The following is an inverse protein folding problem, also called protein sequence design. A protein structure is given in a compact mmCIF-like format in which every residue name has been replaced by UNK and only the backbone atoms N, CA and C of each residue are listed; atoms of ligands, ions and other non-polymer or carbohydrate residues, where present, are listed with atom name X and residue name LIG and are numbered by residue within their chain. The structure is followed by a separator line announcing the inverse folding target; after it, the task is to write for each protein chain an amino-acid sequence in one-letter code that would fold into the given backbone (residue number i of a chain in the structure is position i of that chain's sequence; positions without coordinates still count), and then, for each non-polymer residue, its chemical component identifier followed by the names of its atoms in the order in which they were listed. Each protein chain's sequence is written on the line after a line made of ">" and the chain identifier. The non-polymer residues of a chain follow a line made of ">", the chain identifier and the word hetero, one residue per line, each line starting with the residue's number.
data_IF_724200670122
#
_entry.id   IF_724200670122
#
_cell.length_a   1.000
_cell.length_b   1.000
_cell.length_c   1.000
_cell.angle_alpha   90.00
_cell.angle_beta   90.00
_cell.angle_gamma   90.00
#
_symmetry.space_group_name_H-M   'P 1'
#
loop_
_entity.id
_entity.type
_entity.pdbx_description
1 polymer ?
#
# COMPACT_ATOMS: atom_id res chain seq x y z
N UNK A 1 -19.97 8.67 -36.30
CA UNK A 1 -19.17 9.59 -37.59
C UNK A 1 -17.84 9.73 -36.89
N UNK A 2 -17.00 9.20 -36.94
CA UNK A 2 -15.78 9.36 -36.00
C UNK A 2 -14.65 10.47 -36.64
N UNK A 3 -14.79 11.71 -35.96
CA UNK A 3 -13.89 12.94 -36.62
C UNK A 3 -12.29 12.70 -36.13
N UNK A 4 -11.95 11.95 -37.40
CA UNK A 4 -10.87 11.89 -37.20
C UNK A 4 -10.28 13.36 -37.40
N UNK A 5 -9.20 14.01 -36.40
CA UNK A 5 -8.28 14.70 -35.67
C UNK A 5 -7.39 15.56 -37.14
N UNK A 6 -7.48 16.58 -38.36
CA UNK A 6 -6.30 16.52 -38.99
C UNK A 6 -5.08 16.30 -38.70
N UNK A 7 -4.11 16.22 -39.38
CA UNK A 7 -3.37 15.15 -39.44
C UNK A 7 -2.04 16.58 -39.09
N UNK A 8 -2.43 17.93 -39.14
CA UNK A 8 -1.11 18.81 -38.87
C UNK A 8 -1.67 19.59 -37.12
N UNK A 9 -3.15 19.35 -36.81
CA UNK A 9 -3.31 19.36 -35.38
C UNK A 9 -2.24 18.39 -35.09
N UNK A 10 -2.46 17.11 -34.99
CA UNK A 10 -1.54 15.72 -34.60
C UNK A 10 -0.04 16.22 -34.16
N UNK A 11 0.78 16.93 -35.65
CA UNK A 11 1.74 17.17 -35.70
C UNK A 11 1.86 18.12 -35.15
N UNK A 12 1.39 19.65 -34.43
CA UNK A 12 1.59 20.44 -33.63
C UNK A 12 1.44 20.08 -32.13
N UNK A 13 0.96 18.98 -31.95
CA UNK A 13 0.81 18.28 -30.58
C UNK A 13 1.93 17.55 -30.39
N UNK A 14 2.77 17.12 -31.46
CA UNK A 14 3.49 16.06 -31.35
C UNK A 14 4.62 16.57 -31.44
N UNK A 15 5.29 17.95 -31.86
CA UNK A 15 6.37 19.09 -31.92
C UNK A 15 6.16 20.04 -30.59
N UNK A 16 5.59 19.90 -29.62
CA UNK A 16 5.05 20.58 -28.82
C UNK A 16 5.68 19.81 -27.44
N UNK A 17 5.35 18.36 -27.50
CA UNK A 17 6.00 17.38 -26.73
C UNK A 17 7.75 17.32 -26.99
N UNK A 18 7.92 17.33 -28.22
CA UNK A 18 9.80 17.69 -28.70
C UNK A 18 10.69 18.82 -28.15
N UNK A 19 10.20 19.87 -27.77
CA UNK A 19 10.63 20.87 -27.14
C UNK A 19 11.16 21.21 -25.70
N UNK A 20 10.30 20.32 -24.90
CA UNK A 20 10.82 20.30 -23.70
C UNK A 20 12.27 19.25 -23.56
N UNK A 21 13.20 19.39 -24.15
CA UNK A 21 14.44 18.95 -23.61
C UNK A 21 14.81 19.74 -21.99
N UNK A 22 14.32 19.16 -21.42
CA UNK A 22 15.12 19.48 -19.75
C UNK A 22 15.95 18.99 -19.48
N UNK A 23 17.07 19.77 -19.28
CA UNK A 23 18.35 19.52 -19.16
C UNK A 23 18.28 17.61 -18.29
N UNK A 24 19.13 16.94 -18.54
CA UNK A 24 19.13 15.79 -17.98
C UNK A 24 20.01 15.37 -16.51
N UNK A 25 18.76 16.00 -15.76
CA UNK A 25 18.76 15.83 -14.61
C UNK A 25 18.70 14.71 -14.36
N UNK A 26 20.31 13.88 -13.17
CA UNK A 26 20.34 12.30 -12.52
C UNK A 26 18.99 12.22 -12.27
N UNK A 27 18.14 11.11 -12.78
CA UNK A 27 16.75 10.51 -12.77
C UNK A 27 16.74 10.46 -11.25
N UNK A 28 16.04 10.69 -10.37
CA UNK A 28 16.29 10.51 -8.92
C UNK A 28 15.22 9.22 -8.63
N UNK A 29 16.00 7.94 -8.20
CA UNK A 29 15.36 6.68 -8.22
C UNK A 29 14.62 7.22 -6.81
N UNK A 30 13.11 6.48 -6.99
CA UNK A 30 12.27 7.08 -5.31
C UNK A 30 12.61 5.09 -4.58
N UNK A 31 12.26 5.17 -3.32
CA UNK A 31 11.98 3.64 -2.39
C UNK A 31 10.52 4.16 -2.85
N UNK A 32 10.10 2.92 -1.93
CA UNK A 32 8.72 2.46 -2.28
C UNK A 32 8.05 3.77 -0.90
N UNK A 33 8.98 3.87 0.19
CA UNK A 33 8.85 4.13 1.47
C UNK A 33 8.72 6.08 0.63
N UNK A 34 9.48 6.84 0.61
CA UNK A 34 9.50 7.87 -0.69
C UNK A 34 8.41 8.10 -0.99
N UNK A 35 7.72 7.29 -1.78
CA UNK A 35 7.27 7.43 -2.62
C UNK A 35 5.36 7.60 -2.17
N UNK A 36 5.27 6.57 -1.01
CA UNK A 36 4.22 6.80 -0.08
C UNK A 36 3.85 8.17 0.83
N UNK A 37 5.43 8.64 0.94
CA UNK A 37 5.59 9.97 1.96
C UNK A 37 5.07 10.94 0.58
N UNK A 38 5.28 11.19 -0.44
CA UNK A 38 4.96 11.72 -1.41
C UNK A 38 3.33 11.92 -1.73
N UNK A 39 3.06 10.39 -2.23
CA UNK A 39 1.47 10.44 -2.29
C UNK A 39 0.70 10.85 -0.83
N UNK A 40 0.69 10.96 0.25
CA UNK A 40 0.81 11.63 1.38
C UNK A 40 0.61 13.22 1.34
N UNK A 41 1.52 13.57 1.08
CA UNK A 41 1.32 15.20 0.68
C UNK A 41 0.57 15.62 -0.24
N UNK A 42 0.82 14.90 -1.00
CA UNK A 42 -0.30 15.37 -2.77
C UNK A 42 -1.56 15.29 -2.34
N UNK A 43 -2.08 15.24 -1.43
CA UNK A 43 -3.80 15.52 -0.87
C UNK A 43 -4.96 14.77 -2.30
N UNK A 44 -4.15 13.32 -3.05
CA UNK A 44 -5.31 13.05 -4.31
C UNK A 44 -6.28 12.34 -3.71
N UNK A 45 -6.54 12.67 -2.36
CA UNK A 45 -8.17 12.12 -2.11
C UNK A 45 -8.13 12.91 -0.94
N UNK A 46 -9.05 14.05 -1.40
CA UNK A 46 -9.61 15.41 -0.08
C UNK A 46 -10.63 14.71 0.80
N UNK A 47 -10.74 14.90 1.90
CA UNK A 47 -11.77 14.47 2.39
C UNK A 47 -11.53 13.07 3.41
N UNK A 48 -10.92 11.94 2.81
CA UNK A 48 -10.33 10.88 3.05
C UNK A 48 -9.66 10.63 4.29
N UNK A 49 -9.94 9.51 5.18
CA UNK A 49 -8.92 8.89 6.28
C UNK A 49 -7.93 8.29 5.34
N UNK A 50 -6.84 8.18 5.99
CA UNK A 50 -5.79 7.55 4.95
C UNK A 50 -5.49 6.43 6.34
N UNK A 51 -5.13 5.22 5.76
CA UNK A 51 -4.82 3.81 6.65
C UNK A 51 -3.57 3.17 5.44
N UNK A 52 -2.85 2.88 6.83
CA UNK A 52 -1.34 2.52 5.60
C UNK A 52 -1.17 0.66 6.14
N UNK A 53 -0.71 0.03 5.24
CA UNK A 53 -0.16 -1.17 5.46
C UNK A 53 -1.63 -2.01 6.27
N UNK A 54 -2.72 -1.34 5.61
CA UNK A 54 -4.19 -2.00 5.68
C UNK A 54 -4.00 -3.43 5.00
N UNK A 55 -4.06 -4.62 5.68
CA UNK A 55 -4.42 -6.05 5.58
C UNK A 55 -5.05 -6.79 6.17
N UNK A 56 -5.54 -8.02 5.75
CA UNK A 56 -6.25 -9.57 6.46
C UNK A 56 -5.28 -10.52 5.72
N UNK A 57 -4.80 -11.98 6.81
CA UNK A 57 -4.61 -13.18 6.38
C UNK A 57 -3.29 -12.87 5.14
N UNK A 58 -2.40 -12.39 6.04
CA UNK A 58 -0.77 -11.83 5.03
C UNK A 58 -0.63 -11.19 3.61
N UNK A 59 -2.20 -10.95 3.24
CA UNK A 59 -1.83 -9.75 2.35
C UNK A 59 -2.26 -8.53 2.81
N UNK A 60 -1.35 -7.39 2.25
CA UNK A 60 -1.73 -5.74 2.61
C UNK A 60 -1.15 -5.12 1.46
N UNK A 61 -2.25 -4.11 1.85
CA UNK A 61 -2.28 -3.02 0.66
C UNK A 61 -1.47 -2.03 1.80
N UNK A 62 -0.51 -1.00 0.70
CA UNK A 62 0.43 0.01 1.39
C UNK A 62 -0.68 1.36 1.67
N UNK A 63 -1.50 1.54 1.02
CA UNK A 63 -2.36 2.80 1.56
C UNK A 63 -3.79 2.34 0.80
N UNK A 64 -4.85 2.88 1.84
CA UNK A 64 -6.06 2.79 1.55
C UNK A 64 -6.65 4.15 2.45
N UNK A 65 -7.47 4.92 1.73
CA UNK A 65 -7.82 6.08 1.59
C UNK A 65 -9.74 6.08 1.86
N UNK A 66 -10.53 6.02 2.85
CA UNK A 66 -11.62 5.75 3.30
C UNK A 66 -12.44 7.40 3.49
N UNK A 67 -13.96 7.17 3.58
CA UNK A 67 -14.53 8.21 4.14
C UNK A 67 -16.21 7.61 4.42
N UNK A 68 -16.54 6.63 5.02
CA UNK A 68 -17.16 5.37 5.07
C UNK A 68 -18.19 5.16 4.48
N UNK A 69 -18.09 5.66 2.80
CA UNK A 69 -19.00 5.09 1.58
C UNK A 69 -17.93 4.94 0.90
N UNK A 70 -16.65 4.99 0.42
CA UNK A 70 -15.78 4.55 -0.50
C UNK A 70 -14.33 4.16 -0.13
N UNK A 71 -13.88 3.16 -1.20
CA UNK A 71 -12.36 3.13 -0.26
C UNK A 71 -11.46 3.26 -1.48
N UNK A 72 -10.79 3.67 -1.42
CA UNK A 72 -9.60 3.46 -2.97
C UNK A 72 -8.49 2.68 -2.19
N UNK A 73 -7.91 2.34 -3.10
CA UNK A 73 -6.63 0.88 -2.18
C UNK A 73 -5.36 1.60 -3.35
N UNK A 74 -4.34 1.75 -2.77
CA UNK A 74 -2.96 2.07 -3.64
C UNK A 74 -1.90 1.27 -3.17
N UNK A 75 -1.51 0.34 -4.47
CA UNK A 75 -0.22 -0.27 -4.12
C UNK A 75 0.79 0.65 -4.72
N UNK A 76 2.05 0.92 -4.08
CA UNK A 76 2.79 1.69 -4.41
C UNK A 76 4.38 1.37 -4.46
N UNK A 77 5.17 1.09 -6.05
CA UNK A 77 5.91 0.23 -6.31
C UNK A 77 6.70 0.93 -7.55
N UNK A 78 8.18 0.63 -7.35
CA UNK A 78 9.31 1.40 -8.21
C UNK A 78 9.19 0.87 -9.57
N UNK A 79 9.15 -0.35 -9.90
CA UNK A 79 8.66 -0.91 -10.90
C UNK A 79 7.10 -1.33 -11.59
N UNK A 80 6.52 -1.16 -12.87
CA UNK A 80 5.34 -1.62 -12.62
C UNK A 80 5.26 -2.70 -13.91
N UNK A 81 5.42 -3.42 -13.21
CA UNK A 81 5.61 -5.26 -13.35
C UNK A 81 4.21 -5.87 -12.81
N UNK A 82 4.11 -7.58 -13.56
CA UNK A 82 3.01 -8.35 -13.28
C UNK A 82 2.60 -8.37 -12.19
N UNK A 83 3.76 -8.69 -11.30
CA UNK A 83 3.07 -8.78 -9.65
C UNK A 83 2.30 -7.68 -8.95
N UNK A 84 2.70 -6.36 -9.17
CA UNK A 84 2.01 -5.02 -8.84
C UNK A 84 0.46 -5.68 -9.36
N UNK A 85 0.78 -5.77 -10.77
CA UNK A 85 -0.93 -5.78 -10.87
C UNK A 85 -1.59 -7.23 -10.11
N UNK A 86 -1.07 -7.94 -9.98
CA UNK A 86 -1.88 -9.09 -9.77
C UNK A 86 -2.44 -8.49 -7.99
N UNK A 87 -1.35 -7.74 -7.05
CA UNK A 87 -1.44 -7.34 -5.91
C UNK A 87 -2.69 -6.40 -5.87
N UNK A 88 -2.69 -5.55 -6.79
CA UNK A 88 -3.65 -4.36 -6.89
C UNK A 88 -5.19 -5.09 -7.33
N UNK A 89 -5.44 -5.90 -8.07
CA UNK A 89 -6.30 -6.88 -8.81
C UNK A 89 -6.51 -7.44 -7.30
N UNK A 90 -6.88 -7.53 -6.33
CA UNK A 90 -6.67 -8.28 -5.29
C UNK A 90 -7.93 -7.49 -4.79
N UNK A 91 -7.39 -6.05 -4.71
CA UNK A 91 -8.71 -5.18 -3.73
C UNK A 91 -9.48 -4.86 -4.58
N UNK A 92 -9.93 -4.93 -6.07
CA UNK A 92 -11.07 -4.56 -7.12
C UNK A 92 -12.18 -4.73 -6.65
N UNK A 93 -12.47 -5.83 -5.62
CA UNK A 93 -13.39 -6.47 -5.54
C UNK A 93 -14.33 -6.22 -3.93
N UNK A 94 -13.83 -5.41 -3.59
CA UNK A 94 -13.85 -4.73 -2.30
C UNK A 94 -13.57 -3.41 -2.20
N UNK A 95 -12.83 -2.99 -2.40
CA UNK A 95 -12.74 -1.45 -3.13
C UNK A 95 -13.70 -0.87 -4.01
N UNK A 96 -13.73 0.45 -3.86
CA UNK A 96 -14.39 1.27 -4.94
C UNK A 96 -13.11 1.65 -5.88
N UNK A 97 -12.11 1.45 -6.11
CA UNK A 97 -11.11 1.66 -6.98
C UNK A 97 -9.75 1.52 -6.50
N UNK A 98 -9.18 0.34 -7.12
CA UNK A 98 -7.78 0.05 -6.79
C UNK A 98 -6.78 0.84 -7.72
N UNK A 99 -5.55 1.13 -7.07
CA UNK A 99 -4.57 1.98 -7.84
C UNK A 99 -3.02 1.48 -7.65
N UNK A 100 -2.53 1.74 -8.57
CA UNK A 100 -0.88 1.37 -8.56
C UNK A 100 -0.56 2.56 -9.02
N UNK A 101 0.85 2.97 -8.08
CA UNK A 101 1.48 3.98 -7.78
C UNK A 101 2.55 3.73 -8.14
N UNK A 102 3.38 4.25 -9.29
CA UNK A 102 4.80 4.18 -10.03
C UNK A 102 5.27 5.39 -10.33
N UNK A 103 7.00 5.73 -9.99
CA UNK A 103 7.43 6.65 -10.89
C UNK A 103 7.59 6.82 -11.86
N UNK A 104 7.57 8.42 -12.62
CA UNK A 104 7.15 8.72 -14.29
C UNK A 104 8.23 8.06 -15.01
N UNK A 105 9.44 7.55 -14.29
CA UNK A 105 10.36 7.13 -15.31
C UNK A 105 9.95 5.54 -15.74
N UNK A 106 9.52 5.00 -15.18
CA UNK A 106 8.69 3.91 -15.72
C UNK A 106 7.86 3.86 -16.74
N UNK A 107 7.05 4.65 -16.88
CA UNK A 107 6.17 4.84 -18.07
C UNK A 107 6.50 5.27 -19.40
N UNK A 108 8.23 4.61 -19.65
CA UNK A 108 8.69 5.37 -20.71
C UNK A 108 7.47 4.58 -21.98
N UNK A 109 7.26 4.59 -22.99
CA UNK A 109 6.66 4.25 -23.99
C UNK A 109 5.43 3.90 -23.44
N UNK A 110 4.66 4.38 -22.59
CA UNK A 110 3.56 3.68 -22.09
C UNK A 110 2.20 3.77 -22.67
N UNK A 111 2.08 4.66 -24.11
CA UNK A 111 1.03 4.62 -24.74
C UNK A 111 1.29 3.28 -25.75
N UNK A 112 2.32 2.55 -25.93
CA UNK A 112 2.12 1.86 -26.86
C UNK A 112 2.45 0.21 -25.75
N UNK A 113 2.60 0.67 -24.43
CA UNK A 113 2.70 -0.92 -23.86
C UNK A 113 1.75 -1.46 -23.59
N UNK A 114 2.43 -2.64 -23.69
CA UNK A 114 1.25 -4.23 -23.04
C UNK A 114 0.70 -3.92 -21.87
N UNK A 115 1.67 -3.09 -20.83
CA UNK A 115 1.06 -2.99 -19.47
C UNK A 115 -0.30 -2.01 -19.44
N UNK A 116 -0.51 -1.21 -19.81
CA UNK A 116 -1.26 -0.08 -20.77
C UNK A 116 -2.62 -0.92 -20.55
N UNK A 117 -2.84 -1.79 -21.42
CA UNK A 117 -3.91 -2.61 -21.74
C UNK A 117 -4.26 -3.90 -20.83
N UNK A 118 -3.42 -4.11 -19.71
CA UNK A 118 -3.60 -4.75 -18.87
C UNK A 118 -4.22 -4.26 -17.63
N UNK A 119 -3.55 -2.75 -17.41
CA UNK A 119 -4.37 -1.92 -16.09
C UNK A 119 -5.58 -1.57 -16.71
N UNK A 120 -5.83 -1.19 -17.69
CA UNK A 120 -7.19 -0.98 -18.53
C UNK A 120 -8.21 -2.47 -18.51
N UNK A 121 -7.58 -3.34 -18.68
CA UNK A 121 -8.75 -4.80 -18.63
C UNK A 121 -9.06 -4.83 -17.32
N UNK A 122 -7.94 -4.48 -16.46
CA UNK A 122 -8.17 -5.16 -14.96
C UNK A 122 -9.18 -3.92 -14.68
N UNK A 123 -9.35 -2.58 -14.48
CA UNK A 123 -10.31 -1.82 -14.30
C UNK A 123 -9.49 -0.94 -13.43
N UNK A 124 -7.91 -1.09 -12.94
CA UNK A 124 -7.02 -0.54 -12.36
C UNK A 124 -6.66 0.61 -12.45
N UNK A 125 -7.08 1.78 -10.89
CA UNK A 125 -6.18 3.27 -11.97
C UNK A 125 -4.40 3.03 -11.45
N UNK A 126 -3.93 4.19 -12.32
CA UNK A 126 -2.69 4.85 -12.47
C UNK A 126 -2.29 5.96 -11.24
N UNK A 127 -1.38 6.21 -10.92
CA UNK A 127 -1.06 7.20 -9.96
C UNK A 127 0.64 7.23 -10.61
N UNK A 128 0.56 8.27 -11.08
CA UNK A 128 2.49 9.03 -11.54
C UNK A 128 3.18 9.74 -10.54
N UNK A 129 3.31 9.10 -9.79
CA UNK A 129 4.75 9.70 -8.83
C UNK A 129 6.00 10.29 -9.61
N UNK A 130 6.49 11.78 -9.05
CA UNK A 130 7.68 12.65 -9.50
C UNK A 130 8.19 13.42 -8.39
N UNK A 131 9.15 14.39 -8.40
CA UNK A 131 9.56 15.03 -7.57
C UNK A 131 8.85 16.05 -7.27
N UNK A 132 8.16 16.82 -8.00
CA UNK A 132 7.06 18.01 -7.79
C UNK A 132 5.69 17.02 -7.39
N UNK A 133 5.32 15.79 -7.18
CA UNK A 133 4.31 15.20 -6.30
C UNK A 133 4.18 14.28 -6.78
N UNK A 134 2.84 13.40 -6.46
CA UNK A 134 1.80 12.71 -7.03
C UNK A 134 0.52 12.81 -7.62
N UNK A 135 0.08 12.52 -8.70
CA UNK A 135 -0.97 12.70 -9.86
C UNK A 135 -1.50 11.84 -10.56
N UNK A 136 -2.48 11.61 -10.64
CA UNK A 136 -3.59 11.02 -11.52
C UNK A 136 -3.11 10.37 -13.16
N UNK A 137 -2.58 9.47 -13.43
CA UNK A 137 -2.49 9.37 -15.09
C UNK A 137 -3.94 9.75 -15.73
N UNK A 138 -3.24 10.02 -17.11
CA UNK A 138 -4.57 10.51 -17.83
C UNK A 138 -5.69 9.52 -18.10
N UNK A 139 -6.76 9.79 -17.68
CA UNK A 139 -8.22 9.09 -17.89
C UNK A 139 -7.89 7.56 -16.83
N UNK A 140 -7.32 8.39 -15.54
CA UNK A 140 -7.70 7.66 -14.18
C UNK A 140 -8.18 8.70 -12.97
N UNK A 141 -8.57 9.18 -13.28
CA UNK A 141 -8.90 10.36 -12.02
C UNK A 141 -10.34 9.90 -11.93
N UNK A 142 -10.75 9.63 -10.69
CA UNK A 142 -12.31 8.54 -10.11
C UNK A 142 -12.68 10.05 -9.58
N UNK A 143 -12.62 11.14 -9.61
CA UNK A 143 -13.38 12.24 -9.29
C UNK A 143 -13.49 12.90 -10.25
N UNK A 144 -13.13 12.94 -11.79
CA UNK A 144 -13.19 13.20 -13.06
C UNK A 144 -14.98 13.16 -13.36
N UNK A 145 -15.55 14.25 -12.98
CA UNK A 145 -17.28 14.04 -14.10
C UNK A 145 -17.80 13.46 -15.50
N UNK A 146 -16.53 13.74 -15.99
CA UNK A 146 -16.95 13.41 -17.44
C UNK A 146 -16.33 12.20 -18.35
N UNK A 147 -16.03 11.13 -17.39
CA UNK A 147 -15.29 9.78 -17.55
C UNK A 147 -16.28 8.58 -16.24
N UNK A 148 -16.99 9.53 -15.64
CA UNK A 148 -18.61 8.67 -14.98
C UNK A 148 -19.62 7.90 -16.48
N UNK A 149 -19.50 8.40 -17.55
CA UNK A 149 -20.39 7.53 -18.58
C UNK A 149 -19.97 7.02 -20.33
N UNK A 150 -18.74 7.28 -20.08
CA UNK A 150 -18.19 7.12 -21.12
C UNK A 150 -16.78 5.47 -21.40
N UNK A 151 -16.64 5.24 -22.21
CA UNK A 151 -16.03 3.37 -22.32
C UNK A 151 -14.34 4.11 -22.59
N UNK A 152 -14.16 5.43 -22.28
CA UNK A 152 -12.54 5.54 -22.17
C UNK A 152 -11.91 5.97 -20.66
N UNK A 153 -12.35 5.99 -19.85
CA UNK A 153 -11.77 5.70 -18.45
C UNK A 153 -11.55 4.20 -17.91
N UNK A 154 -10.29 4.12 -17.50
CA UNK A 154 -9.69 3.34 -17.25
C UNK A 154 -9.68 3.03 -15.92
N UNK A 155 -10.54 3.46 -15.07
CA UNK A 155 -10.84 2.96 -14.07
C UNK A 155 -12.29 2.53 -13.45
N UNK A 156 -12.44 1.25 -13.47
CA UNK A 156 -13.58 0.56 -12.86
C UNK A 156 -14.27 1.25 -11.33
N UNK A 157 -15.50 1.38 -11.63
CA UNK A 157 -15.89 2.22 -9.84
C UNK A 157 -16.83 0.96 -9.81
N UNK A 158 -16.88 0.71 -8.30
CA UNK A 158 -17.96 -0.50 -7.64
C UNK A 158 -17.71 0.03 -6.64
N UNK A 159 -19.10 -0.70 -5.61
CA UNK A 159 -19.32 -0.43 -4.13
C UNK A 159 -18.65 -1.02 -3.16
N UNK A 160 -17.95 0.17 -2.36
CA UNK A 160 -16.73 -0.64 -2.17
C UNK A 160 -17.89 -1.77 -0.49
N UNK A 161 -17.01 -2.86 -0.19
CA UNK A 161 -17.72 -3.53 0.45
C UNK A 161 -16.99 -3.18 2.13
N UNK A 162 -18.17 -2.53 2.91
CA UNK A 162 -17.86 -1.48 3.99
C UNK A 162 -17.58 -2.38 4.78
N UNK A 163 -18.23 -3.38 5.16
CA UNK A 163 -18.12 -4.49 6.16
C UNK A 163 -16.74 -5.23 6.10
N UNK A 164 -16.25 -5.53 4.97
CA UNK A 164 -14.93 -6.47 5.07
C UNK A 164 -13.91 -5.26 5.75
N UNK A 165 -13.85 -3.96 5.22
CA UNK A 165 -13.05 -2.97 5.50
C UNK A 165 -13.17 -2.45 6.70
N UNK A 166 -14.95 -2.31 7.61
CA UNK A 166 -14.15 -2.03 8.96
C UNK A 166 -13.65 -3.38 9.94
N UNK A 167 -14.03 -4.78 9.38
CA UNK A 167 -13.11 -5.52 10.07
C UNK A 167 -11.55 -5.55 9.68
N UNK A 168 -10.92 -4.79 8.35
CA UNK A 168 -9.81 -4.36 8.12
C UNK A 168 -9.32 -3.46 9.84
N UNK A 169 -10.01 -2.11 9.41
CA UNK A 169 -9.33 -0.97 10.48
C UNK A 169 -9.68 -1.80 11.93
N UNK A 170 -10.69 -2.41 12.31
CA UNK A 170 -10.77 -2.85 13.82
C UNK A 170 -9.09 -4.06 14.07
N UNK A 171 -9.27 -4.40 13.04
CA UNK A 171 -7.58 -5.38 13.22
C UNK A 171 -6.30 -4.47 12.89
N UNK A 172 -6.25 -3.58 12.30
CA UNK A 172 -5.52 -2.25 12.24
C UNK A 172 -4.31 -2.21 13.66
N UNK A 173 -5.05 -2.02 14.64
CA UNK A 173 -4.28 -1.42 15.43
C UNK A 173 -3.10 -0.12 15.16
N UNK A 174 -2.72 0.27 16.20
CA UNK A 174 -1.74 1.56 15.67
C UNK A 174 -0.89 0.83 14.79
N UNK A 175 -0.65 1.18 13.34
CA UNK A 175 0.41 0.57 12.57
C UNK A 175 1.42 1.07 12.52
N UNK A 176 2.64 1.32 13.14
CA UNK A 176 4.14 1.53 13.44
C UNK A 176 4.73 1.33 12.23
N UNK A 177 4.59 1.04 11.63
CA UNK A 177 5.37 0.70 10.18
C UNK A 177 5.00 1.63 8.83
N UNK A 178 6.00 2.87 8.22
CA UNK A 178 5.42 3.83 7.54
C UNK A 178 5.36 2.41 6.15
N UNK A 179 4.48 2.85 4.98
CA UNK A 179 3.84 2.59 4.09
C UNK A 179 5.00 2.30 2.87
N UNK A 180 4.80 1.18 2.40
CA UNK A 180 6.15 0.60 1.43
C UNK A 180 7.33 0.20 1.89
N UNK A 181 7.20 0.27 3.44
CA UNK A 181 8.80 -0.68 4.05
C UNK A 181 9.80 -1.81 3.54
N UNK A 182 10.35 -2.01 2.42
CA UNK A 182 10.87 -3.69 2.79
C UNK A 182 11.55 -4.39 3.86
N UNK A 183 11.63 -3.69 4.37
CA UNK A 183 12.48 -4.27 5.84
C UNK A 183 11.16 -4.60 6.83
N UNK A 184 11.44 -6.25 6.18
CA UNK A 184 10.33 -7.03 7.69
C UNK A 184 9.65 -6.61 8.76
N UNK A 185 9.07 -5.24 8.63
CA UNK A 185 8.15 -4.36 9.72
C UNK A 185 6.92 -4.51 8.88
N UNK A 186 6.56 -5.41 7.76
CA UNK A 186 4.89 -5.60 7.57
C UNK A 186 4.80 -5.79 8.80
N UNK A 187 3.70 -5.30 9.41
CA UNK A 187 2.92 -5.68 10.62
C UNK A 187 1.98 -6.73 10.47
N UNK A 188 3.11 -7.90 10.08
CA UNK A 188 2.20 -9.48 10.58
C UNK A 188 1.28 -9.67 11.82
N UNK A 189 0.69 -10.66 11.98
CA UNK A 189 0.27 -10.88 13.01
C UNK A 189 1.19 -10.92 14.00
N UNK A 190 2.36 -11.79 13.55
CA UNK A 190 3.53 -12.23 14.56
C UNK A 190 3.93 -10.64 15.20
N UNK A 191 4.53 -9.51 13.91
CA UNK A 191 4.86 -8.75 14.62
C UNK A 191 4.55 -7.60 15.56
N UNK A 192 3.15 -7.22 15.34
CA UNK A 192 1.75 -6.88 16.24
C UNK A 192 2.02 -7.70 17.76
N UNK A 193 2.21 -8.80 17.45
CA UNK A 193 2.20 -9.74 18.82
C UNK A 193 3.46 -9.24 19.32
N UNK A 194 4.43 -9.16 18.73
CA UNK A 194 5.87 -8.62 19.38
C UNK A 194 5.54 -7.62 20.06
N UNK A 195 5.24 -6.88 19.06
CA UNK A 195 5.09 -4.84 19.35
C UNK A 195 4.32 -4.92 20.46
N UNK A 196 3.21 -5.56 20.93
CA UNK A 196 2.41 -5.31 21.68
C UNK A 196 3.37 -5.88 23.37
N UNK A 197 3.72 -7.43 23.13
CA UNK A 197 4.52 -7.85 24.18
C UNK A 197 5.43 -7.16 24.66
N UNK A 198 6.19 -6.23 23.65
CA UNK A 198 7.13 -5.43 23.95
C UNK A 198 6.71 -4.15 24.59
N UNK A 199 6.25 -3.62 24.52
CA UNK A 199 4.96 -2.73 25.49
C UNK A 199 4.36 -3.11 26.86
N UNK A 200 3.95 -3.74 26.59
CA UNK A 200 3.66 -4.49 28.19
C UNK A 200 5.21 -5.19 29.12
N UNK A 201 6.13 -5.44 28.25
CA UNK A 201 7.39 -5.61 29.22
C UNK A 201 7.96 -4.39 29.44
N UNK A 202 7.66 -3.13 29.27
CA UNK A 202 7.83 -2.04 29.23
C UNK A 202 7.35 -1.50 30.69
N UNK A 203 6.13 -2.00 30.76
CA UNK A 203 5.26 -1.30 32.08
C UNK A 203 5.38 -2.72 33.44
N UNK A 204 5.97 -3.21 32.83
CA UNK A 204 5.96 -5.07 33.55
C UNK A 204 7.36 -5.55 33.70
N UNK A 205 8.16 -4.44 33.37
CA UNK A 205 9.49 -5.42 33.67
C UNK A 205 10.32 -6.97 34.31
N UNK A 206 9.20 -7.26 34.82
CA UNK A 206 9.31 -8.06 36.42
C UNK A 206 8.41 -9.18 35.57
N UNK A 207 8.00 -9.41 34.49
CA UNK A 207 7.15 -10.29 33.96
C UNK A 207 8.45 -11.36 33.01
N UNK A 208 7.96 -12.52 33.51
CA UNK A 208 8.29 -13.58 32.46
C UNK A 208 7.62 -13.55 30.87
N UNK A 209 7.93 -14.31 29.78
CA UNK A 209 7.14 -14.46 28.48
C UNK A 209 6.23 -15.08 28.84
N UNK A 210 6.22 -15.86 29.62
CA UNK A 210 4.50 -16.66 30.09
C UNK A 210 3.33 -15.55 30.29
N UNK A 211 3.78 -14.66 31.34
CA UNK A 211 3.14 -13.48 32.45
C UNK A 211 2.82 -12.76 30.74
N UNK A 212 3.95 -11.96 29.97
CA UNK A 212 3.19 -11.49 29.28
C UNK A 212 2.32 -11.88 27.83
N UNK A 213 2.76 -12.89 27.25
CA UNK A 213 1.56 -13.50 26.69
C UNK A 213 0.16 -14.06 27.46
N UNK A 214 -0.23 -14.13 28.87
CA UNK A 214 -1.38 -13.55 28.97
C UNK A 214 -2.01 -12.73 29.41
N UNK A 215 -1.18 -11.34 28.98
CA UNK A 215 -1.21 -10.29 29.24
C UNK A 215 -1.92 -9.77 27.74
N UNK A 216 -1.39 -10.02 26.74
CA UNK A 216 -1.91 -9.55 25.73
C UNK A 216 -1.96 -10.50 24.52
N UNK A 217 -3.48 -9.79 23.74
CA UNK A 217 -4.25 -10.64 22.56
C UNK A 217 -3.06 -11.45 21.64
N UNK A 218 -3.07 -12.94 21.47
CA UNK A 218 -1.69 -13.07 20.88
C UNK A 218 -2.86 -13.81 19.47
N UNK A 219 -1.65 -14.14 18.41
CA UNK A 219 -2.47 -15.14 17.20
C UNK A 219 -2.69 -16.25 17.29
N UNK A 220 -1.72 -16.70 18.17
CA UNK A 220 -1.26 -18.68 18.51
C UNK A 220 -2.72 -18.96 19.13
N UNK A 221 -2.87 -20.18 19.12
CA UNK A 221 -3.96 -21.07 19.35
C UNK A 221 -3.91 -21.78 20.77
N UNK A 222 -2.56 -21.17 21.80
CA UNK A 222 -1.68 -21.75 22.76
C UNK A 222 -0.64 -20.97 23.30
N UNK A 223 -1.32 -20.40 24.51
CA UNK A 223 0.46 -19.74 25.12
C UNK A 223 1.66 -20.60 25.00
N UNK A 224 1.49 -22.22 25.33
CA UNK A 224 2.95 -22.44 24.86
C UNK A 224 3.47 -22.53 23.69
N UNK A 225 2.37 -22.40 22.40
CA UNK A 225 2.80 -22.23 20.70
C UNK A 225 3.41 -21.01 20.81
N UNK A 226 2.67 -20.48 21.51
CA UNK A 226 3.52 -18.94 21.50
C UNK A 226 4.91 -18.45 21.77
N UNK A 227 4.88 -19.11 23.44
CA UNK A 227 6.40 -19.12 24.01
C UNK A 227 7.48 -19.77 22.96
N UNK A 228 6.84 -21.13 23.20
CA UNK A 228 7.90 -21.64 21.77
C UNK A 228 8.52 -21.05 20.50
N UNK A 229 7.23 -20.47 20.07
CA UNK A 229 7.97 -20.06 18.86
C UNK A 229 8.73 -18.24 18.87
N UNK A 230 8.34 -17.35 19.75
CA UNK A 230 9.23 -16.20 20.41
C UNK A 230 10.42 -16.53 20.85
N UNK A 231 10.88 -17.73 21.66
CA UNK A 231 11.94 -18.18 22.00
C UNK A 231 13.10 -18.91 21.05
N UNK A 232 12.42 -19.39 20.05
CA UNK A 232 12.89 -19.55 18.76
C UNK A 232 13.56 -18.43 17.99
N UNK A 233 12.74 -17.05 17.89
CA UNK A 233 12.94 -16.48 16.93
C UNK A 233 14.09 -15.52 17.92
N UNK A 234 14.01 -15.52 18.84
CA UNK A 234 14.95 -14.72 20.08
C UNK A 234 16.66 -15.32 20.07
N UNK A 235 16.34 -16.90 19.70
CA UNK A 235 17.71 -18.04 19.60
C UNK A 235 18.34 -17.88 18.47
N UNK A 236 17.67 -17.37 17.26
CA UNK A 236 18.00 -17.17 15.93
C UNK A 236 18.40 -15.70 15.79
N UNK A 237 18.06 -14.59 16.58
CA UNK A 237 18.73 -13.58 16.43
C UNK A 237 17.77 -12.34 15.49
N UNK A 238 16.42 -12.98 15.66
CA UNK A 238 15.20 -12.82 15.01
C UNK A 238 14.87 -11.64 15.14
N UNK A 239 14.37 -11.44 16.60
CA UNK A 239 14.00 -10.59 17.74
C UNK A 239 15.01 -10.56 19.18
N UNK A 240 15.14 -9.12 19.75
CA UNK A 240 15.56 -9.43 21.05
C UNK A 240 15.02 -9.57 21.64
N UNK A 241 15.62 -10.36 22.93
CA UNK A 241 14.87 -10.60 24.34
C UNK A 241 14.59 -9.64 24.82
N UNK A 242 13.20 -9.52 25.39
CA UNK A 242 12.82 -8.20 26.06
C UNK A 242 12.25 -9.03 27.26
N UNK A 243 11.69 -10.43 27.73
CA UNK A 243 11.12 -10.94 29.04
C UNK A 243 12.51 -11.11 29.54
N UNK A 244 11.65 -11.18 31.36
CA UNK A 244 12.95 -12.38 32.50
C UNK A 244 12.47 -13.58 32.23
N UNK A 245 13.87 -14.43 32.29
CA UNK A 245 13.65 -15.75 33.05
C UNK A 245 13.36 -16.19 34.53
N UNK A 246 12.45 -17.44 34.07
CA UNK A 246 12.34 -17.73 35.40
C UNK A 246 13.38 -17.92 36.52
N UNK A 247 13.27 -17.13 37.61
CA UNK A 247 13.99 -17.74 38.63
C UNK A 247 14.42 -19.00 39.00
N UNK A 248 15.77 -19.26 38.65
CA UNK A 248 16.02 -20.45 39.05
C UNK A 248 15.92 -21.13 40.55
N UNK A 249 14.88 -21.61 40.28
CA UNK A 249 13.99 -22.17 41.54
C UNK A 249 13.00 -22.03 42.79
N UNK A 250 11.78 -21.18 41.53
CA UNK A 250 10.54 -21.19 41.70
C UNK A 250 9.76 -22.68 41.42
N UNK A 251 9.72 -23.64 42.19
CA UNK A 251 8.26 -24.57 41.74
C UNK A 251 6.80 -23.64 42.03
#
# INVERSE_FOLDING_TARGET
>A
MSMMMPIDEFKQAFNSFKHNKRSCKVKKTFSEVEMCDILKKSNLFPGYTLHEEVGISGVSCDMVYENGERVFTIEAKTELNYKVFAQASRWRNVATASFIAVPTYTLKDWFYSPKKVILEELGLGLIVVDEDGARFGRCYNPFDKDIYGGSDSGVYLFPADMDYWKTCFERIGENLAPAGSKLGKRSTTFSRTIDALKLEAKKHPEYTLQQLLLSVPTHYSTITSAEQAIKRYAEHGIIDKFWQDKPKGAL
#
